data_IF_945620478426
#
_entry.id   IF_945620478426
#
_cell.length_a   1.000
_cell.length_b   1.000
_cell.length_c   1.000
_cell.angle_alpha   90.00
_cell.angle_beta   90.00
_cell.angle_gamma   90.00
#
_symmetry.space_group_name_H-M   'P 1'
#
loop_
_entity.id
_entity.type
_entity.pdbx_description
1 polymer ?
#
# COMPACT_ATOMS: atom_id res chain seq x y z
N UNK A 1 74.83 0.97 7.28
CA UNK A 1 74.52 0.01 6.05
C UNK A 1 74.83 -1.32 6.45
N UNK A 2 73.43 -2.19 6.25
CA UNK A 2 73.46 -3.79 5.56
C UNK A 2 71.95 -3.78 6.55
N UNK A 3 71.14 -4.02 5.49
CA UNK A 3 70.25 -4.63 4.59
C UNK A 3 68.66 -5.35 5.45
N UNK A 4 67.90 -5.04 5.56
CA UNK A 4 66.98 -5.73 5.67
C UNK A 4 66.77 -6.75 4.92
N UNK A 5 65.99 -8.35 5.78
CA UNK A 5 65.33 -9.28 4.91
C UNK A 5 64.21 -9.60 5.62
N UNK A 6 63.37 -9.28 4.09
CA UNK A 6 62.03 -9.77 4.47
C UNK A 6 60.95 -10.97 4.68
N UNK A 7 60.75 -11.41 6.49
CA UNK A 7 60.18 -12.64 6.98
C UNK A 7 59.15 -12.58 5.93
N UNK A 8 58.80 -14.11 5.34
CA UNK A 8 58.41 -14.62 4.90
C UNK A 8 57.44 -15.50 5.60
N UNK A 9 56.08 -16.04 6.02
CA UNK A 9 55.36 -16.47 6.02
C UNK A 9 54.73 -17.04 7.48
N UNK A 10 54.06 -16.77 8.21
CA UNK A 10 53.34 -17.76 9.38
C UNK A 10 53.34 -19.05 9.41
N UNK A 11 54.32 -19.64 9.85
CA UNK A 11 54.34 -20.41 10.51
C UNK A 11 54.15 -21.10 12.09
N UNK A 12 52.92 -21.74 12.41
CA UNK A 12 52.24 -22.05 14.01
C UNK A 12 53.45 -22.73 14.42
N UNK A 13 54.50 -23.11 15.83
CA UNK A 13 55.72 -23.76 15.95
C UNK A 13 54.66 -24.87 16.59
N UNK A 14 54.40 -26.37 16.20
CA UNK A 14 53.83 -27.41 17.12
C UNK A 14 53.96 -28.43 16.68
N UNK A 15 54.05 -28.55 15.04
CA UNK A 15 53.67 -29.92 14.04
C UNK A 15 54.71 -30.49 13.41
N UNK A 16 55.08 -31.68 13.87
CA UNK A 16 56.09 -32.67 13.03
C UNK A 16 55.02 -32.95 11.25
N UNK A 17 56.57 -31.60 10.99
CA UNK A 17 56.91 -32.15 9.31
C UNK A 17 57.89 -33.63 9.18
N UNK A 18 56.54 -34.36 8.88
CA UNK A 18 56.76 -36.03 7.74
C UNK A 18 57.55 -35.23 6.61
N UNK A 19 58.66 -35.45 6.56
CA UNK A 19 59.43 -35.59 4.76
C UNK A 19 59.33 -37.30 4.24
N UNK A 20 57.69 -37.07 4.33
CA UNK A 20 57.37 -38.59 3.78
C UNK A 20 56.96 -37.98 2.32
N UNK A 21 57.95 -38.08 1.19
CA UNK A 21 57.80 -38.12 0.11
C UNK A 21 56.56 -38.61 -0.54
N UNK A 22 55.07 -37.56 -0.65
CA UNK A 22 54.40 -37.99 -1.79
C UNK A 22 54.77 -39.34 -2.77
N UNK A 23 53.95 -40.28 -1.43
CA UNK A 23 53.38 -41.94 -1.83
C UNK A 23 52.30 -41.77 -3.15
N UNK A 24 51.62 -40.60 -2.55
CA UNK A 24 50.61 -40.24 -3.97
C UNK A 24 50.93 -40.23 -5.72
N UNK A 25 51.99 -39.77 -5.94
CA UNK A 25 52.68 -39.61 -7.01
C UNK A 25 53.17 -40.81 -7.42
N UNK A 26 53.12 -41.63 -7.00
CA UNK A 26 53.90 -43.47 -7.59
C UNK A 26 52.59 -44.11 -7.75
N UNK A 27 51.43 -44.03 -6.80
CA UNK A 27 50.62 -44.63 -7.47
C UNK A 27 49.12 -44.52 -8.52
N UNK A 28 49.36 -43.30 -8.90
CA UNK A 28 48.57 -42.98 -10.50
C UNK A 28 49.35 -42.24 -11.41
N UNK A 29 50.57 -41.83 -11.42
CA UNK A 29 51.13 -40.95 -12.33
C UNK A 29 50.75 -39.89 -12.68
N UNK A 30 51.52 -38.69 -13.53
CA UNK A 30 51.12 -37.88 -13.97
C UNK A 30 49.32 -37.24 -14.47
N UNK A 31 49.19 -38.46 -14.20
CA UNK A 31 47.48 -37.88 -15.01
C UNK A 31 46.34 -38.10 -14.52
N UNK A 32 46.03 -37.75 -13.18
CA UNK A 32 44.53 -37.85 -12.68
C UNK A 32 44.66 -36.40 -12.29
N UNK A 33 44.49 -35.52 -12.62
CA UNK A 33 43.57 -34.34 -12.48
C UNK A 33 42.42 -34.15 -13.61
N UNK A 34 41.43 -35.40 -13.12
CA UNK A 34 39.97 -34.99 -13.69
C UNK A 34 39.39 -34.13 -12.85
N UNK A 35 39.77 -32.53 -12.44
CA UNK A 35 39.03 -32.45 -11.53
C UNK A 35 38.00 -31.81 -13.12
N UNK A 36 36.54 -31.66 -12.81
CA UNK A 36 35.71 -31.00 -14.10
C UNK A 36 36.12 -29.79 -13.56
N UNK A 37 36.64 -28.97 -14.86
CA UNK A 37 36.68 -27.58 -14.89
C UNK A 37 35.25 -27.00 -14.86
N UNK A 38 34.30 -26.71 -14.29
CA UNK A 38 32.90 -26.20 -14.02
C UNK A 38 32.95 -24.74 -14.80
N UNK A 39 32.19 -24.84 -16.10
CA UNK A 39 33.13 -23.64 -16.80
C UNK A 39 32.12 -21.99 -16.10
N UNK A 40 32.74 -21.14 -16.29
CA UNK A 40 32.78 -19.80 -15.68
C UNK A 40 31.06 -19.74 -16.28
N UNK A 41 30.32 -19.88 -17.22
CA UNK A 41 29.41 -19.82 -17.00
C UNK A 41 28.54 -20.29 -15.72
N UNK A 42 28.72 -21.54 -15.06
CA UNK A 42 27.96 -22.53 -14.01
C UNK A 42 28.25 -21.84 -12.66
N UNK A 43 29.27 -21.18 -12.81
CA UNK A 43 29.25 -20.25 -11.58
C UNK A 43 28.47 -18.87 -11.27
N UNK A 44 28.59 -18.13 -12.78
CA UNK A 44 27.81 -17.00 -12.36
C UNK A 44 26.10 -17.09 -12.41
N UNK A 45 25.57 -18.52 -12.39
CA UNK A 45 23.95 -18.64 -12.46
C UNK A 45 23.99 -18.61 -11.22
N UNK A 46 24.64 -19.47 -10.37
CA UNK A 46 24.24 -19.71 -8.76
C UNK A 46 25.02 -18.57 -8.10
N UNK A 47 25.96 -17.61 -7.88
CA UNK A 47 26.12 -16.63 -7.28
C UNK A 47 25.26 -15.44 -7.39
N UNK A 48 24.54 -15.33 -9.13
CA UNK A 48 23.58 -14.43 -9.03
C UNK A 48 22.22 -15.25 -8.26
N UNK A 49 21.62 -16.04 -8.16
CA UNK A 49 20.81 -16.83 -7.75
C UNK A 49 20.98 -16.67 -5.96
N UNK A 50 22.11 -17.04 -5.18
CA UNK A 50 22.19 -16.31 -4.18
C UNK A 50 22.11 -14.89 -3.77
N UNK A 51 22.49 -14.56 -4.43
CA UNK A 51 22.65 -12.60 -4.41
C UNK A 51 21.16 -12.37 -4.60
N UNK A 52 20.41 -12.74 -5.82
CA UNK A 52 19.06 -12.35 -5.54
C UNK A 52 18.20 -13.22 -3.95
N UNK A 53 18.72 -13.62 -3.49
CA UNK A 53 17.81 -14.23 -2.97
C UNK A 53 18.62 -13.51 -1.80
N UNK A 54 19.68 -13.60 -1.20
CA UNK A 54 20.09 -12.83 0.02
C UNK A 54 19.34 -10.68 -0.41
N UNK A 55 19.40 -10.49 -1.51
CA UNK A 55 19.07 -9.35 -1.63
C UNK A 55 17.07 -9.09 -1.35
N UNK A 56 16.91 -9.92 -1.88
CA UNK A 56 15.36 -10.30 -1.01
C UNK A 56 14.87 -10.83 0.00
N UNK A 57 15.90 -11.56 0.69
CA UNK A 57 15.36 -11.87 2.43
C UNK A 57 15.59 -9.98 2.85
N UNK A 58 17.02 -9.46 2.73
CA UNK A 58 17.47 -8.34 3.29
C UNK A 58 16.23 -7.37 3.05
N UNK A 59 15.76 -7.35 1.69
CA UNK A 59 14.48 -6.78 1.71
C UNK A 59 13.33 -7.10 2.64
N UNK A 60 13.23 -8.09 2.40
CA UNK A 60 12.11 -8.91 3.41
C UNK A 60 11.96 -8.26 5.07
N UNK A 61 13.09 -8.39 5.27
CA UNK A 61 13.61 -8.15 6.38
C UNK A 61 13.70 -6.60 7.18
N UNK A 62 14.81 -6.07 6.08
CA UNK A 62 14.15 -4.60 6.19
C UNK A 62 12.48 -3.75 6.32
N UNK A 63 11.64 -4.28 5.29
CA UNK A 63 9.91 -4.19 5.35
C UNK A 63 9.52 -4.29 6.61
N UNK A 64 9.58 -5.79 7.49
CA UNK A 64 9.41 -6.34 8.55
C UNK A 64 9.78 -5.30 9.71
N UNK A 65 11.51 -4.78 9.74
CA UNK A 65 11.79 -4.18 10.16
C UNK A 65 10.91 -2.42 10.34
N UNK A 66 10.85 -1.86 9.25
CA UNK A 66 10.32 -0.90 9.22
C UNK A 66 9.02 -0.84 9.72
N UNK A 67 7.98 -1.78 9.53
CA UNK A 67 6.73 -1.81 9.88
C UNK A 67 7.00 -2.31 11.61
N UNK A 68 7.50 -2.59 12.19
CA UNK A 68 7.66 -3.12 13.29
C UNK A 68 8.24 -1.23 14.03
N UNK A 69 9.18 -0.86 13.63
CA UNK A 69 9.23 0.74 13.73
C UNK A 69 8.52 1.37 13.69
N UNK A 70 7.17 1.78 12.66
CA UNK A 70 6.27 2.10 12.76
C UNK A 70 5.47 1.94 13.81
N UNK A 71 4.96 0.81 13.76
CA UNK A 71 4.18 -0.02 15.04
C UNK A 71 4.41 0.73 16.79
N UNK A 72 6.18 1.35 16.89
CA UNK A 72 6.42 1.41 18.10
C UNK A 72 6.38 3.24 17.79
N UNK A 73 6.57 3.78 16.97
CA UNK A 73 6.31 5.50 16.68
C UNK A 73 4.96 5.50 17.08
N UNK A 74 4.00 4.98 17.24
CA UNK A 74 2.25 4.84 17.04
C UNK A 74 2.46 5.22 18.90
N UNK A 75 3.04 5.24 19.37
CA UNK A 75 2.88 5.04 21.11
C UNK A 75 4.41 5.49 22.13
N UNK A 76 3.88 6.20 23.00
CA UNK A 76 5.13 5.88 24.05
C UNK A 76 4.13 5.26 24.85
N UNK A 77 4.47 3.51 24.70
CA UNK A 77 4.19 2.84 25.56
C UNK A 77 2.97 1.56 24.67
N UNK A 78 2.61 2.12 23.78
CA UNK A 78 2.51 0.91 22.77
C UNK A 78 0.51 0.87 22.98
N UNK A 79 -0.27 1.75 23.78
CA UNK A 79 -1.63 1.17 24.55
C UNK A 79 -3.16 2.13 24.33
N UNK A 80 -2.63 3.38 23.68
CA UNK A 80 -3.52 4.74 23.72
C UNK A 80 -3.58 4.79 22.15
N UNK A 81 -4.55 5.45 21.69
CA UNK A 81 -4.87 5.39 20.21
C UNK A 81 -4.36 7.23 20.44
N UNK A 82 -3.91 7.37 19.22
CA UNK A 82 -3.11 9.01 18.97
C UNK A 82 -4.06 9.37 17.52
N UNK A 83 -5.55 9.84 17.55
CA UNK A 83 -6.17 10.25 16.50
C UNK A 83 -5.24 11.29 15.53
N UNK A 84 -4.99 12.25 16.04
CA UNK A 84 -4.10 13.40 15.48
C UNK A 84 -2.77 13.04 14.98
N UNK A 85 -2.13 12.41 15.73
CA UNK A 85 -0.95 12.31 14.68
C UNK A 85 -1.54 10.86 13.28
N UNK A 86 -2.42 10.44 13.42
CA UNK A 86 -2.55 9.67 12.24
C UNK A 86 -2.99 10.88 11.58
N UNK A 87 -4.22 11.11 11.86
CA UNK A 87 -4.37 12.60 10.82
C UNK A 87 -3.21 13.33 10.18
N UNK A 88 -2.48 13.95 10.77
CA UNK A 88 -1.05 14.64 10.46
C UNK A 88 -0.18 13.57 9.75
N UNK A 89 0.05 12.04 10.07
CA UNK A 89 0.59 11.46 9.00
C UNK A 89 -0.38 11.26 7.77
N UNK A 90 -1.43 11.04 8.00
CA UNK A 90 -1.99 10.73 6.49
C UNK A 90 -2.06 12.15 5.25
N UNK A 91 -2.54 13.06 5.90
CA UNK A 91 -2.49 14.55 5.92
C UNK A 91 -1.36 14.57 4.62
N UNK A 92 -0.07 14.28 5.68
CA UNK A 92 1.62 14.22 5.32
C UNK A 92 1.63 13.78 3.73
N UNK A 93 1.40 12.55 3.67
CA UNK A 93 1.40 11.83 2.53
C UNK A 93 0.24 11.88 1.21
N UNK A 94 -1.11 11.65 2.12
CA UNK A 94 -1.83 12.46 0.84
C UNK A 94 -1.85 13.70 0.20
N UNK A 95 -1.08 14.47 1.06
CA UNK A 95 -0.64 15.83 0.53
C UNK A 95 0.36 15.97 -0.89
N UNK A 96 1.02 14.50 -0.57
CA UNK A 96 2.52 14.44 -1.51
C UNK A 96 2.14 13.43 -3.11
N UNK A 97 0.86 12.81 -3.32
CA UNK A 97 0.02 12.18 -3.81
C UNK A 97 0.04 13.21 -5.13
N UNK A 98 0.51 12.99 -6.40
CA UNK A 98 -0.46 13.76 -7.65
C UNK A 98 -1.18 13.97 -7.96
N UNK A 99 -1.41 14.93 -8.16
CA UNK A 99 -3.01 15.58 -8.07
C UNK A 99 -3.66 15.92 -6.96
N UNK A 100 -3.37 15.55 -6.02
CA UNK A 100 -4.11 16.07 -5.35
C UNK A 100 -3.50 17.99 -4.99
N UNK A 101 -4.76 18.55 -4.27
CA UNK A 101 -4.71 19.64 -4.39
C UNK A 101 -4.75 20.24 -3.07
N UNK A 102 -5.62 20.15 -1.94
CA UNK A 102 -5.64 20.37 -1.09
C UNK A 102 -6.18 19.02 0.05
N UNK A 103 -5.57 18.55 1.25
CA UNK A 103 -6.19 17.75 2.43
C UNK A 103 -6.95 18.41 3.47
N UNK A 104 -7.81 18.45 3.55
CA UNK A 104 -8.89 18.99 5.02
C UNK A 104 -9.38 17.61 6.20
N UNK A 105 -8.71 17.92 7.07
CA UNK A 105 -8.76 17.38 8.15
C UNK A 105 -10.02 17.25 8.79
N UNK A 106 -10.89 16.34 9.39
CA UNK A 106 -11.67 16.68 10.30
C UNK A 106 -12.04 16.29 11.72
N UNK A 107 -12.43 16.76 12.63
CA UNK A 107 -12.33 16.42 14.44
C UNK A 107 -12.34 14.80 14.30
N UNK A 108 -11.30 14.25 15.26
CA UNK A 108 -11.52 13.12 15.63
C UNK A 108 -12.80 12.27 16.02
N UNK A 109 -13.55 11.05 15.60
CA UNK A 109 -14.18 10.87 16.51
C UNK A 109 -14.00 9.79 17.15
N UNK A 110 -14.49 9.76 18.43
CA UNK A 110 -14.17 9.04 19.09
C UNK A 110 -15.68 7.94 19.06
N UNK A 111 -14.77 6.72 19.17
CA UNK A 111 -15.82 5.36 18.60
C UNK A 111 -16.26 4.48 19.66
N UNK A 112 -15.29 4.08 21.11
CA UNK A 112 -15.13 3.15 22.09
C UNK A 112 -14.01 3.65 22.94
N UNK A 113 -13.70 3.34 23.87
CA UNK A 113 -12.75 3.29 25.14
C UNK A 113 -11.65 3.82 25.01
N UNK A 114 -10.85 2.80 23.55
CA UNK A 114 -9.74 3.38 23.07
C UNK A 114 -9.98 3.08 21.40
N UNK A 115 -10.97 3.56 20.80
CA UNK A 115 -11.06 3.77 19.47
C UNK A 115 -11.42 4.94 19.03
N UNK A 116 -10.97 5.35 17.58
CA UNK A 116 -11.18 6.44 17.07
C UNK A 116 -11.72 5.77 15.48
N UNK A 117 -11.74 6.94 15.18
CA UNK A 117 -12.53 6.77 13.50
C UNK A 117 -11.86 8.72 13.00
N UNK A 118 -10.86 8.43 12.24
CA UNK A 118 -10.70 10.13 11.74
C UNK A 118 -11.30 10.02 10.39
N UNK A 119 -11.22 11.10 9.83
CA UNK A 119 -11.71 11.31 8.39
C UNK A 119 -10.92 12.68 8.09
N UNK A 120 -10.73 12.55 6.56
CA UNK A 120 -10.03 14.29 5.87
C UNK A 120 -10.76 13.82 4.45
N UNK A 121 -11.08 15.46 4.11
CA UNK A 121 -11.94 15.80 2.25
C UNK A 121 -10.98 16.20 1.65
N UNK A 122 -10.12 15.21 0.90
CA UNK A 122 -9.03 15.08 -0.57
C UNK A 122 -9.61 15.78 -1.16
N UNK A 123 -8.98 16.98 -1.61
CA UNK A 123 -10.19 17.93 -3.68
C UNK A 123 -8.62 17.59 -4.24
N UNK A 124 -8.99 16.92 -4.93
CA UNK A 124 -8.25 16.17 -5.93
C UNK A 124 -8.25 17.17 -7.38
N UNK A 125 -7.57 16.97 -8.23
CA UNK A 125 -7.20 17.65 -9.35
C UNK A 125 -8.89 17.46 -10.68
N UNK A 126 -9.51 18.06 -10.86
CA UNK A 126 -11.02 17.25 -11.80
C UNK A 126 -10.36 17.15 -13.20
N UNK A 127 -8.89 17.62 -13.13
CA UNK A 127 -8.35 17.52 -15.34
C UNK A 127 -8.05 15.91 -15.11
N UNK A 128 -7.86 15.05 -14.08
CA UNK A 128 -7.04 14.19 -14.47
C UNK A 128 -8.21 13.45 -14.99
N UNK A 129 -7.18 12.02 -16.03
CA UNK A 129 -7.88 11.26 -16.55
C UNK A 129 -8.10 10.24 -15.39
N UNK A 130 -9.22 8.88 -16.25
CA UNK A 130 -9.33 8.37 -15.57
C UNK A 130 -8.18 6.90 -15.06
N UNK A 131 -7.35 6.55 -15.75
CA UNK A 131 -6.15 6.23 -14.57
C UNK A 131 -5.86 6.89 -13.98
N UNK A 132 -5.27 8.11 -13.90
CA UNK A 132 -4.91 8.77 -12.78
C UNK A 132 -5.98 8.92 -11.67
N UNK A 133 -6.82 9.03 -11.52
CA UNK A 133 -7.64 9.37 -10.67
C UNK A 133 -8.16 8.24 -9.92
N UNK A 134 -7.74 7.25 -10.38
CA UNK A 134 -7.73 5.57 -10.00
C UNK A 134 -6.73 5.12 -8.88
N UNK A 135 -4.60 6.07 -9.96
CA UNK A 135 -3.75 5.74 -8.76
C UNK A 135 -4.05 7.31 -7.44
N UNK A 136 -4.53 7.97 -7.72
CA UNK A 136 -5.14 8.69 -6.87
C UNK A 136 -5.74 8.12 -5.77
N UNK A 137 -6.84 7.84 -5.94
CA UNK A 137 -7.87 6.65 -5.14
C UNK A 137 -6.79 5.68 -3.84
N UNK A 138 -6.04 5.21 -5.69
CA UNK A 138 -5.07 3.34 -4.64
C UNK A 138 -4.49 4.06 -3.58
N UNK A 139 -3.31 5.60 -3.91
CA UNK A 139 -2.32 6.23 -2.94
C UNK A 139 -3.04 6.67 -1.63
N UNK A 140 -4.19 7.09 -2.14
CA UNK A 140 -4.78 7.70 -0.77
C UNK A 140 -5.42 6.26 0.08
N UNK A 141 -6.10 5.44 -0.64
CA UNK A 141 -6.09 4.25 0.43
C UNK A 141 -5.10 3.23 0.70
N UNK A 142 -3.65 3.23 0.27
CA UNK A 142 -2.77 3.00 1.00
C UNK A 142 -2.21 3.56 2.00
N UNK A 143 -2.43 5.16 1.88
CA UNK A 143 -1.88 6.38 3.09
C UNK A 143 -2.69 5.95 4.15
N UNK A 144 -4.16 5.66 3.81
CA UNK A 144 -5.03 5.42 5.08
C UNK A 144 -4.71 4.18 5.82
N UNK A 145 -4.63 2.90 4.86
CA UNK A 145 -4.18 1.56 5.75
C UNK A 145 -2.49 1.99 6.87
N UNK A 146 -1.69 2.62 6.16
CA UNK A 146 -0.46 3.14 6.75
C UNK A 146 -0.23 3.54 7.93
N UNK A 147 -1.57 4.92 7.51
CA UNK A 147 -1.96 5.59 8.86
C UNK A 147 -3.08 5.30 9.94
N UNK A 148 -3.34 3.82 9.46
CA UNK A 148 -4.42 3.38 10.60
C UNK A 148 -3.19 2.79 11.66
N UNK A 149 -4.13 2.09 12.61
CA UNK A 149 -3.91 0.61 13.64
C UNK A 149 -3.63 1.61 14.90
N UNK A 150 -3.73 1.15 16.64
CA UNK A 150 -3.90 1.43 17.44
C UNK A 150 -5.03 2.11 17.84
N UNK A 151 -6.40 1.23 17.24
CA UNK A 151 -7.31 1.48 17.41
C UNK A 151 -7.51 3.04 16.80
N UNK A 152 -6.85 3.34 15.61
CA UNK A 152 -7.24 4.70 15.50
C UNK A 152 -7.65 3.79 13.78
N UNK A 153 -8.40 4.44 13.23
CA UNK A 153 -9.06 4.18 12.04
C UNK A 153 -9.57 5.11 11.15
N UNK A 154 -8.37 5.27 9.83
CA UNK A 154 -8.33 6.66 8.83
C UNK A 154 -9.31 6.64 8.25
N UNK A 155 -10.17 6.97 7.82
CA UNK A 155 -11.18 7.05 6.28
C UNK A 155 -10.87 8.83 6.01
N UNK A 156 -11.04 8.87 4.02
CA UNK A 156 -11.27 10.26 3.39
C UNK A 156 -12.78 10.38 2.74
N UNK A 157 -12.67 10.95 2.30
CA UNK A 157 -13.60 11.81 1.22
C UNK A 157 -12.89 12.21 0.04
N UNK A 158 -12.31 11.30 -1.13
CA UNK A 158 -11.77 11.89 -2.55
C UNK A 158 -12.83 12.38 -3.46
N UNK A 159 -12.76 14.08 -3.15
CA UNK A 159 -13.52 15.03 -4.36
C UNK A 159 -12.41 14.89 -5.86
N UNK A 160 -13.46 14.24 -6.92
CA UNK A 160 -12.79 14.33 -7.87
C UNK A 160 -13.00 15.32 -8.66
N UNK A 161 -13.99 16.07 -8.28
CA UNK A 161 -14.90 16.77 -8.93
C UNK A 161 -16.37 17.07 -9.25
N UNK A 162 -16.43 16.23 -10.12
CA UNK A 162 -18.13 15.44 -10.39
C UNK A 162 -18.34 13.78 -9.04
N UNK A 163 -17.58 13.83 -8.98
CA UNK A 163 -17.44 11.63 -8.46
C UNK A 163 -16.55 12.46 -7.11
N UNK A 164 -17.11 11.98 -6.14
CA UNK A 164 -17.20 11.93 -4.37
C UNK A 164 -17.19 10.50 -3.96
N UNK A 165 -15.84 10.19 -3.96
CA UNK A 165 -15.19 8.67 -3.05
C UNK A 165 -14.68 8.73 -2.03
N UNK A 166 -15.60 7.30 -1.15
CA UNK A 166 -15.51 7.19 0.21
C UNK A 166 -13.96 6.29 0.03
N UNK A 167 -12.57 6.82 0.72
CA UNK A 167 -11.42 5.96 0.86
C UNK A 167 -11.30 5.35 2.35
N UNK A 168 -10.82 4.03 2.27
CA UNK A 168 -10.54 3.56 3.64
C UNK A 168 -9.53 2.70 3.40
N UNK A 169 -8.79 1.86 4.72
CA UNK A 169 -7.87 0.97 4.13
C UNK A 169 -8.49 -0.40 3.52
N UNK A 170 -9.28 -0.70 3.33
CA UNK A 170 -9.87 -1.38 2.43
C UNK A 170 -9.83 -1.00 0.79
N UNK A 171 -8.90 -1.59 0.24
CA UNK A 171 -8.49 -1.28 -1.04
C UNK A 171 -9.63 -1.88 -1.94
N UNK A 172 -10.21 -2.59 -2.03
CA UNK A 172 -11.00 -3.76 -2.55
C UNK A 172 -12.78 -2.99 -2.49
N UNK A 173 -13.25 -2.25 -1.11
CA UNK A 173 -14.44 -1.46 -0.98
C UNK A 173 -14.14 -0.19 -1.61
N UNK A 174 -12.83 0.55 -1.27
CA UNK A 174 -12.83 1.86 -1.94
C UNK A 174 -12.86 1.77 -3.50
N UNK A 175 -12.16 0.79 -4.00
CA UNK A 175 -11.97 0.27 -5.90
C UNK A 175 -13.21 0.50 -6.13
N UNK A 176 -14.52 -0.68 -5.44
CA UNK A 176 -16.14 -0.63 -5.73
C UNK A 176 -16.70 0.52 -5.69
N UNK A 177 -16.43 1.20 -4.90
CA UNK A 177 -17.01 2.57 -5.01
C UNK A 177 -16.49 3.57 -5.77
N UNK A 178 -15.47 3.54 -6.09
CA UNK A 178 -14.83 4.29 -7.69
C UNK A 178 -15.62 4.02 -9.04
N UNK A 179 -15.42 2.46 -9.39
CA UNK A 179 -15.96 2.10 -9.54
C UNK A 179 -17.36 2.07 -10.25
N UNK A 180 -18.38 2.18 -9.41
CA UNK A 180 -19.46 1.97 -8.99
C UNK A 180 -19.77 3.74 -9.39
N UNK A 181 -19.03 4.96 -8.89
CA UNK A 181 -19.70 6.01 -9.25
C UNK A 181 -19.61 6.58 -10.55
N UNK A 182 -17.79 5.89 -11.44
CA UNK A 182 -18.01 6.03 -12.28
C UNK A 182 -19.25 5.42 -13.59
N UNK A 183 -19.63 4.27 -12.99
CA UNK A 183 -20.75 3.70 -13.74
C UNK A 183 -22.07 4.59 -13.76
N UNK A 184 -22.04 4.96 -12.30
CA UNK A 184 -23.40 6.17 -12.03
C UNK A 184 -23.67 7.27 -13.12
N UNK A 185 -22.34 7.49 -13.09
CA UNK A 185 -21.95 9.24 -13.85
C UNK A 185 -22.19 8.98 -15.25
N UNK A 186 -21.88 7.74 -15.66
CA UNK A 186 -22.20 7.26 -17.31
C UNK A 186 -23.79 7.36 -17.50
N UNK A 187 -24.77 7.36 -16.49
CA UNK A 187 -25.95 7.53 -16.74
C UNK A 187 -26.56 8.40 -17.16
N UNK A 188 -27.61 9.00 -18.42
CA UNK A 188 -27.79 9.80 -18.49
C UNK A 188 -28.80 10.67 -17.76
N UNK A 189 -28.34 11.82 -17.30
CA UNK A 189 -28.61 12.72 -16.50
C UNK A 189 -28.67 13.11 -15.09
N UNK A 190 -27.58 11.87 -14.92
CA UNK A 190 -26.47 12.21 -13.53
C UNK A 190 -25.60 13.38 -13.88
N UNK A 191 -25.08 14.41 -13.04
CA UNK A 191 -24.61 15.77 -13.15
C UNK A 191 -23.29 15.27 -12.31
N UNK A 192 -23.62 14.48 -11.19
CA UNK A 192 -22.50 14.44 -10.22
C UNK A 192 -22.71 12.85 -9.48
N UNK A 193 -22.12 11.95 -8.55
CA UNK A 193 -22.31 11.09 -7.45
C UNK A 193 -21.09 10.96 -7.13
N UNK A 194 -21.93 10.75 -5.12
CA UNK A 194 -21.19 10.59 -4.22
C UNK A 194 -21.27 8.90 -3.78
N UNK A 195 -20.14 8.41 -3.45
CA UNK A 195 -20.58 6.79 -3.16
C UNK A 195 -19.55 6.70 -1.81
N UNK A 196 -19.89 7.07 -0.49
CA UNK A 196 -19.44 6.88 0.98
C UNK A 196 -20.26 6.13 1.57
N UNK A 197 -19.58 6.35 2.59
CA UNK A 197 -20.68 5.62 3.89
C UNK A 197 -22.53 7.17 4.00
N UNK A 198 -22.54 6.50 5.38
CA UNK A 198 -23.64 7.35 5.90
C UNK A 198 -23.39 8.10 6.78
N UNK A 199 -23.85 9.16 6.90
CA UNK A 199 -23.45 10.47 8.31
C UNK A 199 -23.14 9.69 9.61
N UNK A 200 -23.77 8.91 10.04
CA UNK A 200 -23.51 8.02 11.32
C UNK A 200 -22.29 7.76 11.59
N UNK A 201 -21.45 7.22 10.64
CA UNK A 201 -20.77 6.65 10.75
C UNK A 201 -19.81 6.20 9.80
N UNK A 202 -18.11 6.01 9.36
CA UNK A 202 -17.45 5.57 8.11
C UNK A 202 -17.43 3.60 8.27
N UNK A 203 -17.93 2.93 7.20
CA UNK A 203 -17.61 2.01 7.13
C UNK A 203 -17.56 1.64 5.75
N UNK A 204 -16.93 0.33 5.49
CA UNK A 204 -17.10 -0.96 4.42
C UNK A 204 -17.96 -2.11 4.22
N UNK A 205 -18.65 -2.15 5.47
CA UNK A 205 -19.82 -2.64 4.85
C UNK A 205 -21.04 -2.52 3.64
N UNK A 206 -21.29 -3.49 2.74
CA UNK A 206 -22.14 -2.96 2.22
C UNK A 206 -23.68 -2.39 2.04
N UNK A 207 -24.25 -2.63 3.17
CA UNK A 207 -25.50 -2.51 3.87
C UNK A 207 -25.14 -0.96 4.32
N UNK A 208 -24.21 -0.41 4.41
CA UNK A 208 -23.59 0.60 5.40
C UNK A 208 -23.34 2.10 4.62
N UNK A 209 -23.05 1.37 2.65
CA UNK A 209 -23.05 2.38 1.89
C UNK A 209 -23.87 3.63 1.77
N UNK A 210 -23.89 4.68 1.17
CA UNK A 210 -24.49 5.89 0.72
C UNK A 210 -24.51 6.01 -0.40
N UNK A 211 -25.29 6.24 -1.47
CA UNK A 211 -25.20 6.86 -2.88
C UNK A 211 -26.15 7.79 -3.34
N UNK A 212 -25.45 8.96 -2.87
CA UNK A 212 -26.24 9.65 -3.85
C UNK A 212 -25.53 10.37 -5.17
N UNK A 213 -26.80 10.15 -6.55
CA UNK A 213 -26.53 11.14 -7.15
C UNK A 213 -27.22 12.27 -7.52
N UNK A 214 -26.31 12.95 -7.56
CA UNK A 214 -26.86 14.63 -8.22
C UNK A 214 -27.49 14.71 -9.58
N UNK A 215 -28.40 15.32 -10.24
CA UNK A 215 -29.48 15.34 -11.18
C UNK A 215 -30.38 16.60 -11.72
N UNK A 216 -30.13 16.60 -12.43
CA UNK A 216 -31.62 17.84 -12.80
C UNK A 216 -32.92 17.34 -13.14
N UNK A 217 -32.95 15.93 -13.53
CA UNK A 217 -34.28 15.34 -13.60
C UNK A 217 -35.24 15.53 -12.41
N UNK A 218 -36.43 15.50 -13.01
CA UNK A 218 -37.70 15.55 -11.92
C UNK A 218 -38.24 14.41 -12.77
N UNK A 219 -40.07 14.00 -11.89
CA UNK A 219 -41.02 13.16 -11.96
C UNK A 219 -40.53 11.94 -12.16
N UNK A 220 -40.82 11.36 -13.25
CA UNK A 220 -40.29 10.26 -14.35
C UNK A 220 -39.26 10.04 -14.79
N UNK A 221 -38.56 11.38 -15.09
CA UNK A 221 -36.88 11.29 -15.53
C UNK A 221 -36.21 10.74 -14.36
N UNK A 222 -36.14 11.44 -13.06
CA UNK A 222 -35.86 11.28 -12.11
C UNK A 222 -36.05 9.93 -11.74
N UNK A 223 -37.16 8.72 -11.20
CA UNK A 223 -37.44 7.87 -11.10
C UNK A 223 -37.08 6.59 -11.95
N UNK A 224 -36.60 6.86 -13.38
CA UNK A 224 -36.01 6.31 -14.24
C UNK A 224 -34.26 5.98 -14.30
N UNK A 225 -33.96 7.09 -13.65
CA UNK A 225 -32.65 7.46 -12.99
C UNK A 225 -32.26 6.65 -11.86
N UNK A 226 -33.10 7.28 -10.85
CA UNK A 226 -32.95 6.61 -9.19
C UNK A 226 -33.14 4.88 -9.32
N UNK A 227 -34.01 4.60 -10.25
CA UNK A 227 -34.19 2.88 -10.69
C UNK A 227 -32.96 2.06 -10.89
N UNK A 228 -32.45 2.68 -12.10
CA UNK A 228 -31.14 2.12 -12.85
C UNK A 228 -29.61 2.57 -11.67
N UNK A 229 -29.98 3.24 -11.04
CA UNK A 229 -28.93 3.61 -10.12
C UNK A 229 -29.02 2.66 -9.00
N UNK A 230 -30.34 2.42 -8.43
CA UNK A 230 -30.51 1.27 -7.66
C UNK A 230 -29.96 0.15 -7.98
N UNK A 231 -30.40 -0.04 -9.36
CA UNK A 231 -30.03 -1.58 -9.46
C UNK A 231 -28.61 -1.15 -9.78
N UNK A 232 -27.60 -0.55 -10.25
CA UNK A 232 -25.83 -1.14 -10.15
C UNK A 232 -25.98 -1.03 -9.01
N UNK A 233 -25.89 0.07 -8.34
CA UNK A 233 -25.61 0.39 -6.62
C UNK A 233 -25.88 -1.42 -5.84
N UNK A 234 -26.98 -1.78 -5.82
CA UNK A 234 -26.92 -2.95 -5.30
C UNK A 234 -26.61 -3.98 -5.85
N UNK A 235 -26.41 -4.52 -6.92
CA UNK A 235 -25.30 -5.17 -8.05
C UNK A 235 -24.06 -5.67 -7.27
N UNK A 236 -23.52 -3.81 -6.64
CA UNK A 236 -22.22 -3.88 -6.06
C UNK A 236 -22.19 -3.62 -4.34
N UNK A 237 -23.15 -2.97 -4.31
CA UNK A 237 -23.44 -3.26 -2.65
C UNK A 237 -24.67 -2.99 -2.11
N UNK A 238 -25.12 -4.78 -1.75
CA UNK A 238 -26.48 -5.10 -1.64
C UNK A 238 -26.95 -4.63 -0.56
N UNK A 239 -28.17 -3.84 -0.44
CA UNK A 239 -28.53 -3.03 1.02
C UNK A 239 -27.96 -1.83 1.01
N UNK A 240 -27.16 -1.37 -0.09
CA UNK A 240 -26.74 0.37 0.50
C UNK A 240 -28.62 1.12 0.19
N UNK A 241 -28.10 2.19 0.74
CA UNK A 241 -28.79 3.43 0.53
C UNK A 241 -28.71 4.06 -0.30
N UNK A 242 -29.65 4.68 -1.45
CA UNK A 242 -29.75 5.19 -2.38
C UNK A 242 -30.67 6.81 -2.43
N UNK A 243 -29.71 7.86 -2.98
CA UNK A 243 -30.97 9.37 -2.71
C UNK A 243 -30.43 10.14 -4.05
N UNK A 244 -31.17 10.92 -3.96
CA UNK A 244 -31.40 11.91 -5.20
C UNK A 244 -31.18 13.02 -4.61
N UNK A 245 -30.03 13.78 -5.19
CA UNK A 245 -29.64 15.60 -4.87
C UNK A 245 -29.84 16.49 -5.91
N UNK A 246 -29.96 17.66 -5.58
CA UNK A 246 -30.52 18.20 -6.64
C UNK A 246 -28.26 18.75 -6.67
N UNK A 247 -27.93 19.53 -7.70
CA UNK A 247 -26.62 19.89 -8.01
C UNK A 247 -26.18 20.85 -7.46
N UNK A 248 -25.11 20.70 -6.40
CA UNK A 248 -24.71 21.51 -5.71
C UNK A 248 -24.19 23.17 -6.87
N UNK A 249 -24.47 24.12 -7.02
CA UNK A 249 -24.37 24.96 -7.99
C UNK A 249 -23.24 25.94 -7.56
#
# INVERSE_FOLDING_TARGET
MTVDEPGTGGARPGWPQSTEADDLDRAFGPGTESVAVRTPRQRLGRGALIAIGVVVTAGVIAVVLVTIIGSVQNGVGGVFPRPQAALDRFGSVAGEVDGVQRVRDDEPTKTSFASYDVQSTVAVAPTLSDAERTAVVDALSDAADDASGNGVRVFAVADLGVLEVGVSADGEATGKRLALARQLDAIGGVTGVRCSWGDDAPSDEAAAQTITVETHGTGNALGAIMAKATQEAHAVFPGATLESAAPAS
#
